data_IF_398933959382
#
_entry.id   IF_398933959382
#
_cell.length_a   1.000
_cell.length_b   1.000
_cell.length_c   1.000
_cell.angle_alpha   90.00
_cell.angle_beta   90.00
_cell.angle_gamma   90.00
#
_symmetry.space_group_name_H-M   'P 1'
#
loop_
_entity.id
_entity.type
_entity.pdbx_description
1 polymer ?
#
# COMPACT_ATOMS: atom_id res chain seq x y z
N UNK A 1 -7.71 -4.03 -10.56
CA UNK A 1 -8.68 -3.49 -9.88
C UNK A 1 -9.85 -2.96 -10.25
N UNK A 2 -11.02 -2.84 -10.00
CA UNK A 2 -12.04 -2.12 -10.78
C UNK A 2 -12.57 -0.94 -10.62
N UNK A 3 -12.04 -0.14 -11.28
CA UNK A 3 -11.73 1.35 -11.60
C UNK A 3 -13.06 1.99 -11.26
N UNK A 4 -14.07 1.54 -11.78
CA UNK A 4 -15.36 1.94 -11.51
C UNK A 4 -16.16 2.15 -10.76
N UNK A 5 -16.01 1.10 -10.08
CA UNK A 5 -16.21 0.90 -8.46
C UNK A 5 -16.16 2.09 -7.53
N UNK A 6 -14.67 2.82 -7.97
CA UNK A 6 -14.05 3.79 -6.81
C UNK A 6 -14.29 5.38 -7.63
N UNK A 7 -15.21 4.81 -8.59
CA UNK A 7 -15.29 6.20 -9.65
C UNK A 7 -15.87 7.65 -8.46
N UNK A 8 -15.58 8.89 -8.70
CA UNK A 8 -16.49 9.54 -7.95
C UNK A 8 -17.69 9.49 -7.81
N UNK A 9 -18.39 9.06 -8.48
CA UNK A 9 -19.90 9.16 -8.54
C UNK A 9 -20.15 7.76 -7.61
N UNK A 10 -19.39 7.01 -7.22
CA UNK A 10 -20.12 6.36 -6.40
C UNK A 10 -19.28 6.51 -5.41
N UNK A 11 -18.51 7.75 -4.71
CA UNK A 11 -17.65 8.02 -3.51
C UNK A 11 -19.22 9.29 -3.48
N UNK A 12 -19.68 9.96 -4.08
CA UNK A 12 -20.54 10.96 -4.30
C UNK A 12 -22.15 10.70 -3.78
N UNK A 13 -22.56 9.15 -4.38
CA UNK A 13 -23.54 8.51 -4.02
C UNK A 13 -23.88 7.63 -2.85
N UNK A 14 -22.56 7.28 -1.96
CA UNK A 14 -22.34 7.26 -0.36
C UNK A 14 -22.32 8.37 0.36
N UNK A 15 -22.87 9.60 -0.15
CA UNK A 15 -22.85 10.65 0.69
C UNK A 15 -21.75 11.05 1.60
N UNK A 16 -21.51 12.61 2.17
CA UNK A 16 -20.25 12.96 2.88
C UNK A 16 -20.15 12.44 4.12
N UNK A 17 -19.22 11.96 4.50
CA UNK A 17 -18.91 11.60 5.80
C UNK A 17 -19.64 10.88 6.23
N UNK A 18 -20.11 9.72 5.22
CA UNK A 18 -20.39 8.93 5.67
C UNK A 18 -19.57 7.52 5.68
N UNK A 19 -20.37 6.31 6.63
CA UNK A 19 -19.40 5.27 6.96
C UNK A 19 -19.65 4.54 5.70
N UNK A 20 -20.23 4.29 4.78
CA UNK A 20 -20.45 4.03 3.52
C UNK A 20 -19.29 4.60 2.57
N UNK A 21 -19.02 6.04 2.93
CA UNK A 21 -17.46 6.30 1.62
C UNK A 21 -16.34 6.00 2.68
N UNK A 22 -16.41 6.43 3.84
CA UNK A 22 -15.52 5.40 4.30
C UNK A 22 -15.02 4.15 4.31
N UNK A 23 -16.04 2.72 4.01
CA UNK A 23 -15.80 1.66 3.55
C UNK A 23 -15.08 1.43 1.96
N UNK A 24 -16.43 2.62 1.53
CA UNK A 24 -15.83 2.44 0.30
C UNK A 24 -14.09 2.88 0.24
N UNK A 25 -13.49 3.82 0.48
CA UNK A 25 -12.39 4.48 0.85
C UNK A 25 -11.05 3.19 1.10
N UNK A 26 -11.76 2.59 2.41
CA UNK A 26 -10.84 1.71 3.01
C UNK A 26 -10.65 0.11 1.85
N UNK A 27 -11.75 -0.41 1.20
CA UNK A 27 -11.86 -0.57 -0.11
C UNK A 27 -10.93 -0.58 -1.24
N UNK A 28 -10.80 0.77 -1.39
CA UNK A 28 -10.34 1.12 -2.64
C UNK A 28 -8.41 1.13 -1.96
N UNK A 29 -8.24 1.86 -0.70
CA UNK A 29 -6.60 1.17 0.00
C UNK A 29 -5.95 -0.11 -0.57
N UNK A 30 -7.16 -0.96 -0.17
CA UNK A 30 -6.67 -2.39 -0.08
C UNK A 30 -5.97 -2.74 -1.21
N UNK A 31 -7.37 -2.59 -2.19
CA UNK A 31 -7.15 -2.92 -3.95
C UNK A 31 -5.89 -2.17 -4.54
N UNK A 32 -5.65 -0.96 -4.02
CA UNK A 32 -4.18 -0.50 -4.47
C UNK A 32 -3.29 -0.89 -3.45
N UNK A 33 -3.44 -1.18 -2.38
CA UNK A 33 -2.17 -1.96 -1.64
C UNK A 33 -1.98 -3.37 -2.36
N UNK A 34 -2.77 -3.98 -2.90
CA UNK A 34 -2.38 -5.55 -3.70
C UNK A 34 -2.00 -4.98 -4.84
N UNK A 35 -2.82 -4.54 -5.43
CA UNK A 35 -2.08 -3.84 -6.85
C UNK A 35 -0.56 -3.54 -7.22
N UNK A 36 -0.45 -2.57 -5.73
CA UNK A 36 1.23 -2.34 -6.13
C UNK A 36 1.79 -3.10 -4.93
N UNK A 37 1.25 -3.90 -4.81
CA UNK A 37 2.51 -5.43 -3.49
C UNK A 37 2.92 -6.10 -4.16
N UNK A 38 2.31 -6.87 -5.90
CA UNK A 38 2.19 -7.63 -6.36
C UNK A 38 3.84 -6.99 -7.41
N UNK A 39 3.64 -5.91 -7.72
CA UNK A 39 4.66 -4.90 -8.51
C UNK A 39 5.53 -5.01 -8.15
N UNK A 40 5.39 -4.13 -6.55
CA UNK A 40 7.04 -4.32 -5.57
C UNK A 40 7.59 -4.97 -4.97
N UNK A 41 6.61 -6.44 -4.70
CA UNK A 41 7.26 -7.75 -4.68
C UNK A 41 8.07 -8.55 -5.55
N UNK A 42 7.76 -8.40 -7.01
CA UNK A 42 8.18 -8.85 -8.21
C UNK A 42 9.86 -8.04 -7.89
N UNK A 43 9.70 -6.72 -8.07
CA UNK A 43 10.60 -6.03 -8.43
C UNK A 43 11.80 -6.03 -7.09
N UNK A 44 11.41 -6.29 -5.71
CA UNK A 44 12.03 -6.67 -4.66
C UNK A 44 12.66 -7.63 -4.81
N UNK A 45 12.14 -9.01 -5.12
CA UNK A 45 12.82 -10.60 -5.29
C UNK A 45 14.19 -10.60 -5.73
N UNK A 46 13.83 -9.44 -7.12
CA UNK A 46 14.89 -9.50 -7.79
C UNK A 46 16.30 -8.68 -7.24
N UNK A 47 15.97 -7.61 -6.68
CA UNK A 47 17.11 -7.09 -5.63
C UNK A 47 17.78 -8.26 -4.62
N UNK A 48 16.86 -8.81 -4.12
CA UNK A 48 17.68 -9.96 -3.05
C UNK A 48 18.01 -11.43 -4.02
N UNK A 49 17.67 -11.39 -5.07
CA UNK A 49 18.34 -12.64 -5.90
C UNK A 49 19.87 -12.00 -6.10
N UNK A 50 19.74 -10.82 -6.64
CA UNK A 50 21.30 -10.16 -7.18
C UNK A 50 21.75 -9.85 -5.96
N UNK A 51 21.50 -9.77 -4.30
CA UNK A 51 22.88 -9.36 -3.92
C UNK A 51 22.81 -10.94 -3.60
N UNK A 52 21.51 -11.75 -3.18
CA UNK A 52 22.71 -13.33 -3.09
C UNK A 52 23.37 -13.57 -3.76
N UNK A 53 23.58 -13.69 -5.17
CA UNK A 53 24.56 -13.59 -5.94
C UNK A 53 25.86 -12.88 -5.88
N UNK A 54 26.01 -11.56 -4.84
CA UNK A 54 26.91 -10.97 -4.52
C UNK A 54 27.70 -12.12 -3.07
N UNK A 55 27.20 -13.34 -2.42
CA UNK A 55 27.65 -13.60 -1.70
C UNK A 55 26.52 -13.37 0.20
N UNK A 56 25.13 -12.71 -0.13
CA UNK A 56 24.44 -12.68 1.12
C UNK A 56 23.31 -13.89 1.16
N UNK A 57 22.67 -13.67 1.79
CA UNK A 57 22.12 -15.10 2.40
C UNK A 57 20.98 -14.49 2.97
N UNK A 58 20.38 -13.56 2.53
CA UNK A 58 18.71 -12.65 2.43
C UNK A 58 17.28 -14.23 2.18
N UNK A 59 16.82 -14.32 3.43
CA UNK A 59 15.47 -15.00 3.41
C UNK A 59 14.79 -14.24 4.14
N UNK A 60 13.53 -14.83 3.69
CA UNK A 60 12.31 -13.97 4.78
C UNK A 60 12.07 -14.65 5.77
N UNK A 61 12.21 -13.87 6.90
CA UNK A 61 12.34 -13.45 8.82
C UNK A 61 10.96 -13.62 9.06
N UNK A 62 9.80 -13.42 8.12
CA UNK A 62 8.66 -13.42 8.22
C UNK A 62 7.50 -13.81 7.67
N UNK A 63 6.20 -13.64 7.66
CA UNK A 63 5.17 -14.18 6.42
C UNK A 63 5.20 -12.48 5.60
N UNK A 64 5.39 -12.81 4.16
CA UNK A 64 5.17 -11.66 3.28
C UNK A 64 3.63 -11.23 3.17
N UNK A 65 3.26 -10.24 4.05
CA UNK A 65 1.93 -9.59 3.64
C UNK A 65 1.86 -8.79 2.61
N UNK A 66 0.72 -8.33 2.59
CA UNK A 66 0.13 -6.71 1.30
C UNK A 66 0.78 -5.60 2.28
N UNK A 67 1.80 -5.12 1.63
CA UNK A 67 2.55 -3.84 2.31
C UNK A 67 3.67 -4.02 3.25
N UNK A 68 4.04 -5.09 3.04
CA UNK A 68 5.21 -5.29 4.25
C UNK A 68 6.23 -6.96 3.64
N UNK A 69 6.91 -6.79 3.11
CA UNK A 69 8.29 -7.33 2.58
C UNK A 69 9.52 -7.71 3.47
N UNK A 70 9.63 -8.42 4.05
CA UNK A 70 10.71 -8.80 5.07
C UNK A 70 11.59 -10.16 4.39
N UNK A 71 12.75 -9.58 5.02
CA UNK A 71 14.00 -10.02 4.64
C UNK A 71 15.13 -9.86 5.77
N UNK A 72 16.05 -10.76 5.76
CA UNK A 72 17.13 -10.91 6.45
C UNK A 72 18.46 -12.00 6.15
N UNK A 73 19.51 -11.78 5.87
CA UNK A 73 20.34 -12.32 6.25
C UNK A 73 21.00 -12.59 7.66
N UNK A 74 20.94 -13.81 8.26
CA UNK A 74 21.30 -14.27 9.28
C UNK A 74 22.60 -15.50 9.31
N UNK A 75 23.48 -15.33 9.94
CA UNK A 75 24.73 -16.19 9.68
C UNK A 75 24.45 -17.42 11.49
N UNK A 76 23.02 -16.43 12.46
CA UNK A 76 23.81 -17.49 13.52
C UNK A 76 22.16 -16.28 14.01
N UNK A 77 21.38 -17.15 14.91
CA UNK A 77 19.79 -16.41 15.39
C UNK A 77 20.77 -15.19 16.08
N UNK A 78 21.60 -14.86 16.42
CA UNK A 78 22.22 -13.51 17.09
C UNK A 78 23.03 -12.55 16.30
N UNK A 79 23.06 -12.95 14.61
CA UNK A 79 23.79 -11.99 13.86
C UNK A 79 22.98 -11.93 12.62
N UNK A 80 22.39 -10.71 12.57
CA UNK A 80 21.93 -10.52 11.68
C UNK A 80 23.00 -9.79 10.81
N UNK A 81 23.39 -9.77 9.36
CA UNK A 81 24.21 -9.39 9.10
C UNK A 81 23.73 -8.47 8.06
N UNK A 82 22.73 -8.30 7.49
CA UNK A 82 21.61 -7.50 6.48
C UNK A 82 20.37 -7.72 6.61
N UNK A 83 19.47 -6.66 6.92
CA UNK A 83 18.15 -6.29 6.78
C UNK A 83 17.54 -5.73 5.85
N UNK A 84 16.41 -6.34 5.01
CA UNK A 84 15.99 -5.56 3.64
C UNK A 84 14.35 -5.48 3.90
N UNK A 85 13.89 -4.11 4.05
CA UNK A 85 12.43 -4.31 3.94
C UNK A 85 11.84 -3.46 3.40
N UNK A 86 10.68 -3.85 2.62
CA UNK A 86 9.89 -2.79 1.89
C UNK A 86 8.82 -2.43 2.42
N UNK A 87 8.65 -1.72 3.11
CA UNK A 87 6.59 -1.10 4.04
C UNK A 87 6.36 -0.41 2.36
N UNK A 88 5.06 -0.26 2.49
CA UNK A 88 3.84 0.64 1.37
C UNK A 88 3.23 0.59 2.38
N UNK A 89 2.99 1.97 2.22
CA UNK A 89 2.07 3.00 2.36
C UNK A 89 0.95 3.29 1.87
N UNK A 90 -0.81 2.53 1.81
CA UNK A 90 -1.22 3.93 1.15
C UNK A 90 -2.71 3.95 2.00
N UNK A 91 -2.93 5.50 1.81
CA UNK A 91 -3.77 6.67 1.94
C UNK A 91 -4.81 6.63 1.30
N UNK A 92 -5.96 6.51 1.87
CA UNK A 92 -6.96 6.93 1.04
C UNK A 92 -8.03 7.58 2.10
N UNK A 93 -8.57 8.76 1.46
CA UNK A 93 -9.26 9.72 1.69
C UNK A 93 -10.54 10.42 0.88
N UNK A 94 -12.09 10.78 0.87
CA UNK A 94 -12.62 11.77 -0.37
C UNK A 94 -13.38 12.35 0.59
N UNK A 95 -12.38 13.86 0.77
CA UNK A 95 -13.24 15.00 1.23
C UNK A 95 -13.57 16.04 -0.36
N UNK A 96 -14.80 16.04 -0.11
CA UNK A 96 -15.69 16.71 -1.26
C UNK A 96 -14.49 18.21 -1.25
N UNK A 97 -13.70 18.36 -1.64
CA UNK A 97 -12.87 19.97 -1.80
C UNK A 97 -14.23 20.51 -2.23
N UNK A 98 -14.68 21.42 -1.74
CA UNK A 98 -16.12 22.10 -1.54
C UNK A 98 -15.64 23.28 -2.74
N UNK A 99 -16.70 22.48 -4.15
CA UNK A 99 -16.11 23.84 -5.27
C UNK A 99 -16.21 25.36 -4.63
N UNK A 100 -15.13 25.87 -5.39
CA UNK A 100 -14.93 27.35 -5.14
C UNK A 100 -16.37 28.50 -5.05
N UNK A 101 -17.55 27.86 -5.59
CA UNK A 101 -18.82 28.56 -6.02
C UNK A 101 -19.60 28.22 -4.26
N UNK A 102 -19.18 27.04 -3.55
CA UNK A 102 -19.82 27.15 -2.11
C UNK A 102 -19.08 27.73 -1.09
N UNK A 103 -17.96 28.23 -1.25
CA UNK A 103 -17.45 29.24 -0.48
C UNK A 103 -17.63 30.79 -0.03
N UNK A 104 -18.62 31.37 -2.01
CA UNK A 104 -19.11 32.40 -1.91
C UNK A 104 -20.84 32.86 -1.01
N UNK A 105 -21.10 31.26 -1.10
CA UNK A 105 -22.64 31.37 -0.19
C UNK A 105 -22.61 31.85 1.34
N UNK A 106 -21.56 31.49 1.87
CA UNK A 106 -21.45 30.97 3.37
C UNK A 106 -20.65 32.35 4.01
N UNK A 107 -20.78 33.73 3.55
CA UNK A 107 -19.53 34.92 3.75
C UNK A 107 -20.81 35.85 3.57
#
# INVERSE_FOLDING_TARGET
MNFEKYSKQQFDACGLDTSAARQLADELQDDVAKEIHEVVLTAFLKVVEELNARGHNLTPYDEIQVGDIPFRDESSKERCNLRLACDIIISTGYSHTLAADEIEAAT
#
